data_IF_629739206821
#
_entry.id   IF_629739206821
#
_cell.length_a   1.000
_cell.length_b   1.000
_cell.length_c   1.000
_cell.angle_alpha   90.00
_cell.angle_beta   90.00
_cell.angle_gamma   90.00
#
_symmetry.space_group_name_H-M   'P 1'
#
loop_
_entity.id
_entity.type
_entity.pdbx_description
1 polymer ?
#
# COMPACT_ATOMS: atom_id res chain seq x y z
N UNK A 1 -4.18 5.58 -19.05
CA UNK A 1 -5.27 4.44 -19.17
C UNK A 1 -5.74 4.10 -17.74
N UNK A 2 -7.11 3.81 -17.11
CA UNK A 2 -8.27 3.18 -16.57
C UNK A 2 -8.79 1.70 -17.08
N UNK A 3 -8.54 0.92 -16.15
CA UNK A 3 -9.17 -0.64 -16.29
C UNK A 3 -10.68 -0.13 -15.95
N UNK A 4 -11.74 -0.47 -16.91
CA UNK A 4 -12.63 -0.05 -16.32
C UNK A 4 -14.22 -1.15 -16.91
N UNK A 5 -13.98 -2.07 -17.31
CA UNK A 5 -14.24 -3.97 -17.70
C UNK A 5 -13.19 -4.72 -17.84
N UNK A 6 -13.47 -5.58 -16.82
CA UNK A 6 -12.83 -7.02 -17.34
C UNK A 6 -13.90 -8.46 -17.46
N UNK A 7 -13.62 -8.76 -18.57
CA UNK A 7 -14.13 -10.19 -18.80
C UNK A 7 -13.32 -11.31 -18.84
N UNK A 8 -13.45 -12.48 -18.31
CA UNK A 8 -12.93 -13.85 -18.92
C UNK A 8 -13.61 -14.65 -19.50
N UNK A 9 -13.17 -15.87 -20.17
CA UNK A 9 -13.11 -16.91 -21.17
C UNK A 9 -12.73 -18.20 -21.13
N UNK A 10 -12.98 -19.34 -21.45
CA UNK A 10 -11.83 -19.92 -21.64
C UNK A 10 -10.52 -20.20 -22.19
N UNK A 11 -10.38 -18.95 -23.22
CA UNK A 11 -9.07 -18.68 -23.63
C UNK A 11 -8.17 -17.34 -23.23
N UNK A 12 -8.99 -16.77 -22.66
CA UNK A 12 -8.55 -15.19 -22.32
C UNK A 12 -9.22 -14.59 -21.69
N UNK A 13 -8.74 -13.51 -21.27
CA UNK A 13 -9.38 -12.23 -21.10
C UNK A 13 -9.59 -10.74 -21.66
N UNK A 14 -10.74 -10.36 -21.39
CA UNK A 14 -10.84 -9.00 -22.20
C UNK A 14 -11.13 -7.56 -21.35
N UNK A 15 -10.43 -6.67 -21.22
CA UNK A 15 -9.79 -5.60 -20.89
C UNK A 15 -10.51 -4.14 -21.30
N UNK A 16 -11.06 -3.38 -20.74
CA UNK A 16 -11.74 -2.30 -21.78
C UNK A 16 -10.75 -0.99 -20.91
N UNK A 17 -10.31 -0.26 -21.50
CA UNK A 17 -8.98 0.84 -20.73
C UNK A 17 -10.23 2.31 -20.92
N UNK A 18 -10.42 3.03 -20.15
CA UNK A 18 -10.66 3.92 -20.83
C UNK A 18 -9.45 5.49 -20.58
N UNK A 19 -9.15 6.34 -21.11
CA UNK A 19 -7.98 7.20 -21.11
C UNK A 19 -8.21 8.35 -20.40
N UNK A 20 -7.08 8.39 -19.21
CA UNK A 20 -6.94 9.22 -18.05
C UNK A 20 -6.54 10.25 -18.75
N UNK A 21 -8.16 11.90 -18.25
CA UNK A 21 -7.25 12.83 -18.63
C UNK A 21 -7.02 14.11 -17.52
N UNK A 22 -5.83 14.53 -17.85
CA UNK A 22 -5.82 15.40 -16.45
C UNK A 22 -5.97 17.07 -16.98
N UNK A 23 -7.20 17.39 -15.77
CA UNK A 23 -7.68 19.05 -16.09
C UNK A 23 -7.52 19.58 -14.69
N UNK A 24 -7.32 20.60 -15.02
CA UNK A 24 -6.55 21.81 -13.38
C UNK A 24 -6.12 20.95 -12.35
N UNK A 25 -5.30 19.95 -12.56
CA UNK A 25 -4.82 18.92 -11.45
C UNK A 25 -5.70 17.86 -10.90
N UNK A 26 -7.00 17.62 -11.45
CA UNK A 26 -7.86 16.71 -11.42
C UNK A 26 -7.94 15.35 -12.57
N UNK A 27 -8.05 14.13 -11.82
CA UNK A 27 -8.35 13.03 -12.84
C UNK A 27 -9.23 12.66 -13.45
N UNK A 28 -10.11 12.05 -14.73
CA UNK A 28 -11.14 12.19 -14.51
C UNK A 28 -11.24 11.05 -16.07
N UNK A 29 -12.02 10.29 -16.06
CA UNK A 29 -12.22 9.57 -17.48
C UNK A 29 -12.37 9.84 -18.67
N UNK A 30 -11.58 9.56 -19.70
CA UNK A 30 -12.61 10.71 -20.93
C UNK A 30 -12.95 9.51 -21.75
N UNK A 31 -14.09 9.88 -23.15
CA UNK A 31 -14.72 8.78 -23.69
C UNK A 31 -13.74 7.91 -24.46
N UNK A 32 -12.56 7.82 -24.87
CA UNK A 32 -11.83 7.47 -26.00
C UNK A 32 -11.75 5.64 -24.93
N UNK A 33 -11.31 5.09 -25.46
CA UNK A 33 -11.42 3.43 -24.99
C UNK A 33 -10.95 2.79 -25.65
N UNK A 34 -10.07 1.39 -25.43
CA UNK A 34 -9.45 0.53 -26.13
C UNK A 34 -9.44 -0.27 -25.38
N UNK A 35 -9.53 -1.23 -26.10
CA UNK A 35 -9.90 -3.31 -25.76
C UNK A 35 -8.93 -4.12 -26.09
N UNK A 36 -8.53 -4.69 -24.85
CA UNK A 36 -6.91 -5.81 -24.91
C UNK A 36 -7.49 -6.76 -24.41
N UNK A 37 -7.62 -7.74 -25.38
CA UNK A 37 -7.40 -9.49 -25.19
C UNK A 37 -5.87 -9.75 -24.63
N UNK A 38 -6.11 -10.24 -23.67
CA UNK A 38 -4.32 -11.08 -23.04
C UNK A 38 -5.02 -12.68 -22.58
N UNK A 39 -4.16 -13.71 -22.50
CA UNK A 39 -4.43 -14.61 -22.21
C UNK A 39 -4.50 -15.02 -20.69
N UNK A 40 -3.72 -14.08 -19.98
CA UNK A 40 -3.91 -14.01 -17.88
C UNK A 40 -3.81 -12.55 -17.88
N UNK A 41 -4.55 -11.74 -16.97
CA UNK A 41 -4.61 -10.68 -16.57
C UNK A 41 -3.79 -10.98 -14.76
N UNK A 42 -3.04 -9.81 -14.33
CA UNK A 42 -2.55 -9.75 -13.05
C UNK A 42 -3.31 -8.49 -12.31
N UNK A 43 -3.83 -8.90 -11.79
CA UNK A 43 -4.03 -7.11 -10.59
C UNK A 43 -3.40 -7.19 -9.75
N UNK A 44 -2.29 -6.20 -10.23
CA UNK A 44 -1.05 -5.23 -8.95
C UNK A 44 -1.40 -3.92 -8.80
N UNK A 45 -3.18 -3.56 -8.85
CA UNK A 45 -3.30 -2.11 -9.04
C UNK A 45 -3.86 -1.94 -7.45
N UNK A 46 -3.11 -2.13 -6.29
CA UNK A 46 -2.91 -1.53 -5.07
C UNK A 46 -3.97 -1.75 -4.26
N UNK A 47 -4.41 -1.68 -3.09
CA UNK A 47 -5.02 -1.70 -2.19
C UNK A 47 -6.80 -1.86 -2.38
N UNK A 48 -7.01 -0.64 -3.67
CA UNK A 48 -8.20 -0.30 -3.89
C UNK A 48 -8.33 -1.05 -5.71
N UNK A 49 -7.85 -2.30 -5.73
CA UNK A 49 -7.89 -3.24 -6.82
C UNK A 49 -9.32 -3.68 -7.61
N UNK A 50 -8.81 -2.42 -8.72
CA UNK A 50 -10.18 -2.90 -9.73
C UNK A 50 -10.49 -4.35 -9.64
N UNK A 51 -9.67 -4.95 -10.46
CA UNK A 51 -9.43 -6.57 -11.00
C UNK A 51 -10.25 -7.03 -9.51
N UNK A 52 -9.64 -7.19 -8.30
CA UNK A 52 -10.04 -7.51 -7.29
C UNK A 52 -11.47 -7.56 -7.55
N UNK A 53 -11.90 -6.25 -7.48
CA UNK A 53 -13.29 -5.64 -7.00
C UNK A 53 -14.29 -6.51 -8.92
N UNK A 54 -13.74 -6.18 -10.03
CA UNK A 54 -14.30 -7.03 -10.62
C UNK A 54 -14.25 -8.51 -10.66
N UNK A 55 -13.38 -9.48 -9.74
CA UNK A 55 -13.81 -10.68 -9.85
C UNK A 55 -14.71 -11.13 -8.36
N UNK A 56 -15.30 -10.50 -7.49
CA UNK A 56 -16.18 -10.28 -6.60
C UNK A 56 -15.05 -11.08 -5.27
N UNK A 57 -13.94 -10.71 -5.25
CA UNK A 57 -12.53 -11.35 -4.48
C UNK A 57 -12.81 -10.25 -3.25
N UNK A 58 -13.23 -11.55 -2.16
CA UNK A 58 -13.81 -10.18 -0.71
C UNK A 58 -12.36 -10.31 0.21
N UNK A 59 -12.01 -9.06 0.85
CA UNK A 59 -11.04 -9.00 2.18
C UNK A 59 -11.74 -9.92 3.16
N UNK A 60 -10.54 -10.64 3.83
CA UNK A 60 -10.59 -11.18 4.87
C UNK A 60 -9.58 -9.72 5.89
N UNK A 61 -9.94 -9.21 6.71
CA UNK A 61 -9.79 -8.51 7.41
C UNK A 61 -9.35 -9.31 8.83
N UNK A 62 -7.32 -8.67 9.49
CA UNK A 62 -7.41 -9.27 10.46
C UNK A 62 -7.02 -8.65 11.46
N UNK A 63 -7.68 -7.59 11.58
CA UNK A 63 -8.27 -6.69 12.90
C UNK A 63 -7.45 -6.09 12.98
N UNK A 64 -6.34 -5.44 12.64
CA UNK A 64 -5.71 -3.90 12.86
C UNK A 64 -6.07 -2.93 11.45
N UNK A 65 -6.33 -1.60 12.20
CA UNK A 65 -6.54 -0.72 11.87
C UNK A 65 -6.21 0.59 12.54
N UNK A 66 -5.62 1.45 12.02
CA UNK A 66 -4.98 2.65 12.69
C UNK A 66 -5.08 3.79 11.63
N UNK A 67 -5.06 5.26 11.92
CA UNK A 67 -4.77 6.06 11.13
C UNK A 67 -3.54 6.94 11.91
N UNK A 68 -2.62 7.15 10.64
CA UNK A 68 -1.43 7.85 10.80
C UNK A 68 -1.15 8.68 9.59
N UNK A 69 -0.92 10.19 9.99
CA UNK A 69 -0.52 11.29 9.18
C UNK A 69 1.07 11.23 8.61
N UNK A 70 1.31 11.06 7.59
CA UNK A 70 2.75 10.72 6.94
C UNK A 70 3.03 12.18 6.21
N UNK A 71 4.04 12.77 6.68
CA UNK A 71 4.60 13.94 6.20
C UNK A 71 6.05 14.04 5.79
N UNK A 72 6.23 14.35 4.10
CA UNK A 72 7.27 14.02 3.29
C UNK A 72 8.03 15.48 3.39
N UNK A 73 9.12 16.37 4.01
CA UNK A 73 9.91 16.69 3.93
C UNK A 73 11.06 17.37 2.90
N UNK A 74 11.80 18.26 2.55
CA UNK A 74 12.49 18.33 1.72
C UNK A 74 13.64 19.33 2.63
N UNK A 75 14.68 19.02 3.06
CA UNK A 75 16.00 19.84 3.84
C UNK A 75 15.61 21.15 2.83
N UNK A 76 15.94 22.72 3.31
CA UNK A 76 16.38 23.68 2.53
C UNK A 76 17.92 23.41 1.84
N UNK A 77 18.58 24.13 1.00
CA UNK A 77 19.98 23.82 0.67
C UNK A 77 20.49 24.80 1.66
N UNK A 78 21.89 23.66 1.52
CA UNK A 78 22.86 24.01 2.50
C UNK A 78 22.66 23.79 4.15
N UNK A 79 20.73 22.93 4.90
CA UNK A 79 20.44 22.33 5.97
C UNK A 79 20.91 21.57 6.29
N UNK A 80 21.68 20.93 7.44
CA UNK A 80 21.74 19.60 7.37
C UNK A 80 20.96 19.40 9.02
N UNK A 81 19.69 18.18 8.63
CA UNK A 81 18.87 18.25 10.16
C UNK A 81 19.72 17.87 11.11
N UNK A 82 19.35 17.44 12.33
CA UNK A 82 19.92 16.84 13.31
C UNK A 82 19.40 16.23 13.54
N UNK A 83 18.91 15.70 13.31
CA UNK A 83 17.95 13.95 13.57
C UNK A 83 18.52 12.41 13.04
N UNK A 84 18.10 11.58 13.80
CA UNK A 84 18.64 10.38 13.42
C UNK A 84 18.30 9.75 11.62
N UNK A 85 19.08 9.07 11.27
CA UNK A 85 18.37 8.77 10.03
C UNK A 85 17.20 7.65 9.66
N UNK A 86 16.76 6.88 10.86
CA UNK A 86 15.91 6.45 11.49
C UNK A 86 15.66 6.61 12.89
N UNK A 87 14.21 6.89 13.13
CA UNK A 87 13.58 7.26 14.29
C UNK A 87 11.88 6.04 14.48
N UNK A 88 12.39 5.59 15.77
CA UNK A 88 10.80 4.91 16.73
C UNK A 88 10.86 5.57 17.52
N UNK A 89 9.76 6.29 18.24
CA UNK A 89 9.47 7.11 19.01
C UNK A 89 8.20 5.96 19.69
N UNK A 90 7.80 5.26 20.28
CA UNK A 90 6.85 4.63 21.17
C UNK A 90 6.34 5.22 22.10
N UNK A 91 6.06 6.52 22.19
CA UNK A 91 5.43 7.80 23.22
C UNK A 91 4.37 7.83 23.35
N UNK A 92 3.32 7.10 24.53
CA UNK A 92 1.92 7.14 24.44
C UNK A 92 1.04 8.28 24.02
N UNK A 93 1.81 9.54 24.27
CA UNK A 93 1.51 11.08 24.27
C UNK A 93 1.23 10.77 22.45
N UNK A 94 2.60 10.31 21.80
CA UNK A 94 2.24 10.57 20.12
C UNK A 94 3.11 9.63 19.91
N UNK A 95 3.15 8.40 19.23
CA UNK A 95 3.63 6.97 18.47
C UNK A 95 3.74 8.30 17.54
N UNK A 96 5.40 8.50 17.09
CA UNK A 96 6.08 8.57 15.94
C UNK A 96 7.17 7.96 14.87
N UNK A 97 7.18 7.72 14.16
CA UNK A 97 8.10 7.23 13.19
C UNK A 97 9.04 8.26 12.70
N UNK A 98 10.30 8.14 12.40
CA UNK A 98 10.44 8.96 11.27
C UNK A 98 12.01 7.72 10.39
N UNK A 99 11.91 8.12 8.96
CA UNK A 99 12.36 7.56 7.78
C UNK A 99 13.09 8.00 7.08
N UNK A 100 14.27 7.91 6.10
CA UNK A 100 14.75 8.37 4.54
C UNK A 100 12.72 8.22 4.01
N UNK A 101 12.59 9.59 3.17
CA UNK A 101 11.68 9.60 2.41
C UNK A 101 11.91 9.11 0.90
N UNK A 102 13.59 9.15 0.68
CA UNK A 102 14.33 8.91 -0.91
C UNK A 102 15.56 9.83 -0.46
N UNK A 103 16.06 10.04 -1.55
CA UNK A 103 17.28 10.93 -2.15
C UNK A 103 17.07 12.18 -1.97
N UNK A 104 17.29 13.17 -0.81
CA UNK A 104 16.78 14.50 -0.68
C UNK A 104 16.01 14.34 0.66
N UNK A 105 15.23 13.68 0.75
CA UNK A 105 13.68 13.89 1.37
C UNK A 105 13.85 13.14 2.65
N UNK A 106 13.20 13.21 4.27
CA UNK A 106 13.11 12.85 5.26
C UNK A 106 11.65 12.52 5.09
N UNK A 107 11.04 11.83 6.02
CA UNK A 107 9.57 11.40 6.08
C UNK A 107 9.87 11.51 8.23
N UNK A 108 8.09 11.83 8.18
CA UNK A 108 7.54 11.42 9.51
C UNK A 108 6.07 11.00 9.25
N UNK A 109 6.25 10.05 10.17
CA UNK A 109 4.81 9.77 10.54
C UNK A 109 4.40 9.51 11.75
N UNK A 110 3.16 10.28 11.68
CA UNK A 110 2.84 10.65 13.11
C UNK A 110 1.34 9.85 13.82
N UNK A 111 0.75 8.61 14.53
CA UNK A 111 -0.34 8.25 14.94
C UNK A 111 -1.72 9.24 15.22
N UNK A 112 -2.54 9.18 14.19
CA UNK A 112 -3.84 9.94 15.07
C UNK A 112 -4.28 9.59 16.29
N UNK A 113 -4.16 10.07 17.42
CA UNK A 113 -4.46 10.18 18.13
C UNK A 113 -6.20 9.85 18.52
N UNK A 114 -7.16 9.66 19.72
CA UNK A 114 -8.24 8.77 20.02
C UNK A 114 -9.17 10.33 19.76
N UNK A 115 -8.74 11.28 20.10
CA UNK A 115 -9.24 12.75 20.38
C UNK A 115 -8.75 13.63 19.55
N UNK A 116 -8.60 13.04 18.41
CA UNK A 116 -8.22 14.07 17.26
C UNK A 116 -8.80 13.54 15.74
N UNK A 117 -9.25 14.43 14.89
CA UNK A 117 -10.22 14.12 13.29
C UNK A 117 -8.92 13.59 12.50
N UNK A 118 -9.33 13.47 11.33
CA UNK A 118 -8.64 13.39 9.94
C UNK A 118 -8.38 15.16 9.62
N UNK A 119 -9.68 15.49 9.98
CA UNK A 119 -9.33 16.60 9.17
C UNK A 119 -8.42 18.07 10.12
N UNK A 120 -8.17 17.61 11.56
CA UNK A 120 -7.29 17.86 12.08
C UNK A 120 -5.75 17.70 12.02
N UNK A 121 -5.74 16.52 11.64
CA UNK A 121 -4.10 16.42 10.90
C UNK A 121 -3.90 16.30 9.51
N UNK A 122 -4.76 17.17 8.35
CA UNK A 122 -4.96 17.47 7.55
C UNK A 122 -4.29 19.23 7.45
N UNK A 123 -4.78 19.91 8.51
CA UNK A 123 -4.21 21.22 8.71
C UNK A 123 -2.79 21.21 8.94
N UNK A 124 -2.71 22.50 7.97
CA UNK A 124 -0.85 22.53 7.94
C UNK A 124 -0.02 23.68 9.31
N UNK A 125 -1.17 24.10 9.79
CA UNK A 125 -0.17 24.58 11.29
C UNK A 125 -0.36 23.37 12.25
N UNK A 126 -1.00 22.51 12.19
CA UNK A 126 -0.97 21.13 13.05
C UNK A 126 0.21 20.59 12.50
N UNK A 127 0.19 20.01 11.36
CA UNK A 127 1.48 19.24 10.79
C UNK A 127 2.91 19.99 11.39
N UNK A 128 2.77 21.72 11.04
CA UNK A 128 4.32 22.11 11.84
C UNK A 128 4.40 21.90 13.40
N UNK A 129 3.09 22.20 13.82
CA UNK A 129 3.07 22.16 15.45
C UNK A 129 3.85 20.83 15.91
N UNK A 130 3.24 19.50 14.79
CA UNK A 130 3.86 18.37 15.16
C UNK A 130 5.26 17.87 15.10
N UNK A 131 5.85 19.08 14.25
CA UNK A 131 7.26 18.66 13.42
C UNK A 131 8.14 19.62 14.20
N UNK A 132 7.43 20.64 15.28
CA UNK A 132 8.16 21.93 15.76
C UNK A 132 9.61 21.11 16.65
N UNK A 133 9.67 20.04 17.01
CA UNK A 133 10.82 19.30 17.76
C UNK A 133 11.98 19.20 16.98
N UNK A 134 11.61 19.21 15.61
CA UNK A 134 12.66 18.79 14.85
C UNK A 134 13.23 19.71 13.93
N UNK A 135 12.46 20.00 13.18
CA UNK A 135 12.06 20.84 11.94
C UNK A 135 11.24 22.19 12.09
N UNK A 136 11.58 22.82 11.25
CA UNK A 136 10.79 24.53 11.41
C UNK A 136 10.33 24.69 9.61
N UNK A 137 9.94 25.39 9.50
CA UNK A 137 9.55 26.29 7.80
C UNK A 137 11.34 26.83 7.38
N UNK A 138 11.82 27.16 8.17
CA UNK A 138 13.05 27.76 8.07
C UNK A 138 14.11 26.64 7.58
N UNK A 139 13.87 25.59 8.23
CA UNK A 139 14.77 24.60 8.01
C UNK A 139 14.64 23.64 7.00
N UNK A 140 13.05 22.96 6.75
CA UNK A 140 12.86 22.92 5.21
C UNK A 140 11.25 22.99 4.95
N UNK A 141 11.05 22.24 3.67
CA UNK A 141 9.97 22.49 3.09
C UNK A 141 9.16 21.53 3.05
N UNK A 142 7.65 21.35 3.42
CA UNK A 142 6.84 20.85 3.85
C UNK A 142 6.26 20.28 1.61
N UNK A 143 6.90 19.21 1.89
CA UNK A 143 6.50 18.71 0.08
C UNK A 143 5.05 17.97 -0.11
N UNK A 144 5.05 17.25 1.24
CA UNK A 144 3.12 16.70 1.11
C UNK A 144 2.99 15.96 2.37
N UNK A 145 1.82 16.05 2.70
CA UNK A 145 1.23 15.49 3.85
C UNK A 145 -0.33 14.60 3.63
N UNK A 146 -0.33 13.60 4.22
CA UNK A 146 -1.70 12.67 4.51
C UNK A 146 -1.83 11.68 5.25
N UNK A 147 -3.23 12.23 5.58
CA UNK A 147 -3.80 10.96 6.25
C UNK A 147 -3.91 9.31 6.05
N UNK A 148 -3.14 8.19 6.14
CA UNK A 148 -3.10 6.99 5.59
C UNK A 148 -4.06 6.19 6.33
N UNK A 149 -4.76 5.20 6.50
CA UNK A 149 -5.00 4.08 7.04
C UNK A 149 -4.57 2.94 6.79
N UNK A 150 -3.76 2.65 8.07
CA UNK A 150 -3.24 1.42 7.64
C UNK A 150 -3.75 0.15 8.19
N UNK A 151 -3.73 -0.71 7.64
CA UNK A 151 -4.54 -1.90 7.76
C UNK A 151 -3.79 -3.28 7.56
N UNK A 152 -4.74 -4.35 7.80
CA UNK A 152 -4.25 -5.66 7.72
C UNK A 152 -5.21 -6.75 6.97
N UNK A 153 -5.13 -6.84 5.86
CA UNK A 153 -6.08 -7.71 5.13
C UNK A 153 -5.32 -8.46 4.31
N UNK A 154 -6.33 -9.30 3.56
CA UNK A 154 -5.79 -10.79 2.81
C UNK A 154 -6.86 -11.15 1.69
N UNK A 155 -6.71 -11.46 0.63
CA UNK A 155 -7.71 -11.52 -0.34
C UNK A 155 -7.74 -12.90 0.08
N UNK A 156 -9.45 -13.18 0.11
CA UNK A 156 -9.53 -14.44 0.19
C UNK A 156 -9.13 -15.63 -1.15
N UNK A 157 -9.32 -15.36 -1.85
CA UNK A 157 -8.85 -15.53 -3.11
C UNK A 157 -7.28 -15.30 -3.83
N UNK A 158 -6.35 -15.47 -4.34
CA UNK A 158 -5.72 -14.82 -5.10
C UNK A 158 -5.66 -14.87 -6.44
N UNK A 159 -6.20 -15.62 -7.20
CA UNK A 159 -6.79 -15.87 -8.25
C UNK A 159 -8.37 -16.16 -8.87
N UNK A 160 -8.78 -15.76 -9.94
CA UNK A 160 -10.08 -16.62 -10.76
C UNK A 160 -9.94 -16.90 -12.06
N UNK A 161 -9.64 -18.35 -12.28
CA UNK A 161 -9.38 -18.85 -14.19
C UNK A 161 -7.81 -18.00 -14.40
N UNK A 162 -8.46 -16.97 -15.31
CA UNK A 162 -6.84 -16.66 -15.90
C UNK A 162 -6.54 -15.28 -14.90
N UNK A 163 -7.33 -15.12 -14.45
CA UNK A 163 -6.91 -13.72 -13.51
C UNK A 163 -6.58 -13.80 -12.18
N UNK A 164 -5.12 -13.20 -11.82
CA UNK A 164 -4.56 -13.27 -10.72
C UNK A 164 -4.37 -12.35 -9.82
N UNK A 165 -4.04 -11.70 -8.40
CA UNK A 165 -3.70 -11.00 -8.00
C UNK A 165 -2.02 -10.76 -7.25
N UNK A 166 -1.47 -10.27 -7.17
CA UNK A 166 -0.48 -9.92 -6.39
C UNK A 166 -0.04 -8.37 -5.85
N UNK A 167 0.61 -8.26 -4.88
CA UNK A 167 1.37 -7.16 -4.32
C UNK A 167 -0.42 -6.80 -3.38
N UNK A 168 -0.32 -5.48 -3.22
CA UNK A 168 -1.33 -4.51 -2.17
C UNK A 168 -2.63 -4.93 -3.13
N UNK A 169 -2.62 -5.84 -4.14
CA UNK A 169 -4.37 -6.17 -4.62
C UNK A 169 -4.56 -7.67 -3.77
N UNK A 170 -3.57 -7.96 -3.28
CA UNK A 170 -3.99 -9.27 -3.17
C UNK A 170 -4.00 -9.68 -1.41
N UNK A 171 -3.03 -8.50 -0.91
CA UNK A 171 -2.68 -8.38 0.96
C UNK A 171 -2.37 -7.03 0.84
N UNK A 172 -2.92 -6.49 1.94
CA UNK A 172 -2.78 -5.07 2.70
C UNK A 172 -2.23 -5.28 4.08
N UNK A 173 -0.58 -4.54 4.65
CA UNK A 173 -0.17 -4.86 6.08
C UNK A 173 0.26 -3.57 6.44
N UNK A 174 0.53 -3.64 7.68
CA UNK A 174 0.79 -2.32 8.56
C UNK A 174 2.35 -1.94 7.97
N UNK A 175 2.75 -0.94 8.21
CA UNK A 175 4.25 -0.75 7.10
C UNK A 175 5.47 -0.62 8.33
N UNK A 176 5.31 -1.65 9.51
CA UNK A 176 6.08 -1.72 10.96
C UNK A 176 7.37 -2.19 10.44
N UNK A 177 7.19 -3.40 9.37
CA UNK A 177 8.23 -3.85 9.25
C UNK A 177 9.16 -3.81 7.88
N UNK A 178 8.03 -2.85 6.74
CA UNK A 178 8.87 -2.44 5.75
C UNK A 178 9.15 -3.36 4.43
N UNK A 179 7.71 -4.26 4.89
CA UNK A 179 7.67 -5.69 4.17
C UNK A 179 6.80 -6.11 3.04
N UNK A 180 5.76 -5.07 2.42
CA UNK A 180 4.69 -4.85 1.93
C UNK A 180 5.60 -4.87 0.42
N UNK A 181 6.00 -4.00 -0.28
CA UNK A 181 7.05 -3.88 -1.51
C UNK A 181 7.51 -5.18 -1.79
N UNK A 182 8.42 -5.83 -0.65
CA UNK A 182 9.09 -7.26 -0.65
C UNK A 182 8.41 -8.35 -1.02
N UNK A 183 7.04 -7.90 -0.24
CA UNK A 183 6.24 -9.26 -0.65
C UNK A 183 5.71 -9.43 -2.02
N UNK A 184 5.00 -8.19 -2.43
CA UNK A 184 4.89 -8.15 -3.98
C UNK A 184 6.09 -8.54 -4.97
N UNK A 185 7.26 -8.29 -5.01
CA UNK A 185 7.95 -8.70 -5.73
C UNK A 185 7.79 -10.29 -5.49
N UNK A 186 8.23 -10.71 -3.74
CA UNK A 186 7.98 -12.44 -4.17
C UNK A 186 6.86 -12.88 -4.35
N UNK A 187 5.14 -12.27 -4.86
CA UNK A 187 4.54 -12.35 -5.73
C UNK A 187 4.61 -12.80 -6.89
N UNK A 188 5.33 -11.49 -7.84
CA UNK A 188 5.61 -11.28 -8.96
C UNK A 188 6.71 -12.63 -9.31
N UNK A 189 7.42 -12.99 -8.70
CA UNK A 189 8.78 -14.21 -8.59
C UNK A 189 8.02 -15.06 -8.53
N UNK A 190 7.22 -15.79 -7.58
CA UNK A 190 6.19 -16.74 -7.44
C UNK A 190 5.40 -17.15 -8.45
N UNK A 191 4.33 -15.92 -9.39
CA UNK A 191 4.30 -16.06 -10.42
C UNK A 191 4.72 -16.32 -12.27
N UNK A 192 5.55 -15.28 -12.02
CA UNK A 192 6.26 -15.48 -13.54
C UNK A 192 6.54 -17.05 -13.87
N UNK A 193 7.24 -17.78 -13.37
CA UNK A 193 7.86 -19.29 -13.45
C UNK A 193 6.45 -19.64 -14.02
N UNK A 194 5.46 -19.62 -12.87
CA UNK A 194 4.25 -20.65 -13.23
C UNK A 194 3.41 -19.86 -14.74
N UNK A 195 3.15 -18.40 -14.99
CA UNK A 195 2.94 -18.21 -16.01
C UNK A 195 3.80 -18.49 -17.40
N UNK A 196 5.19 -18.84 -17.20
CA UNK A 196 6.01 -19.21 -18.44
C UNK A 196 5.55 -20.66 -18.78
N UNK A 197 5.28 -21.38 -17.36
CA UNK A 197 5.37 -22.99 -17.90
C UNK A 197 3.63 -22.75 -18.37
N UNK A 198 2.48 -21.88 -18.23
CA UNK A 198 1.18 -22.25 -18.81
C UNK A 198 1.48 -21.59 -19.89
N UNK A 199 1.86 -20.24 -20.72
CA UNK A 199 2.00 -19.95 -21.66
C UNK A 199 2.92 -20.53 -22.72
N UNK A 200 3.65 -21.53 -22.25
CA UNK A 200 4.54 -22.77 -23.09
C UNK A 200 3.55 -24.11 -23.38
N UNK A 201 2.54 -23.84 -22.68
CA UNK A 201 1.89 -25.43 -22.98
C UNK A 201 2.27 -26.36 -21.84
N UNK A 202 3.23 -26.38 -21.10
CA UNK A 202 4.19 -27.17 -20.19
C UNK A 202 3.19 -27.34 -18.99
N UNK A 203 2.16 -26.89 -18.42
CA UNK A 203 1.01 -26.83 -17.49
C UNK A 203 -0.17 -26.81 -17.61
N UNK A 204 -0.92 -26.90 -17.31
CA UNK A 204 -2.52 -26.49 -17.09
C UNK A 204 -2.77 -25.79 -16.01
N UNK A 205 -4.16 -25.03 -15.78
CA UNK A 205 -4.46 -23.80 -15.32
C UNK A 205 -4.39 -24.46 -13.48
N UNK A 206 -4.35 -25.53 -13.39
CA UNK A 206 -4.55 -26.17 -11.88
C UNK A 206 -3.03 -25.69 -11.07
N UNK A 207 -1.97 -25.11 -12.00
CA UNK A 207 -0.70 -24.70 -11.55
C UNK A 207 -0.90 -23.44 -11.05
N UNK A 208 -1.84 -23.07 -10.84
CA UNK A 208 -2.12 -21.35 -10.57
C UNK A 208 -2.86 -21.73 -8.73
N UNK A 209 -3.22 -22.77 -8.66
CA UNK A 209 -4.09 -23.01 -7.25
C UNK A 209 -2.80 -22.73 -6.32
N UNK A 210 -1.76 -23.90 -6.87
CA UNK A 210 -0.82 -23.79 -5.89
C UNK A 210 0.19 -22.37 -5.64
N UNK A 211 0.07 -21.13 -6.23
CA UNK A 211 0.73 -20.06 -5.66
C UNK A 211 -0.48 -19.23 -4.54
N UNK A 212 -1.73 -19.62 -4.37
CA UNK A 212 -2.56 -19.10 -3.28
C UNK A 212 -1.67 -19.74 -2.09
N UNK A 213 -1.72 -21.49 -2.20
CA UNK A 213 -1.16 -21.85 -1.63
C UNK A 213 0.00 -22.39 -0.76
N UNK A 214 1.10 -21.86 -1.89
CA UNK A 214 2.14 -21.20 -1.16
C UNK A 214 2.39 -20.19 -0.52
N UNK A 215 1.76 -18.83 -1.08
CA UNK A 215 2.34 -17.46 -1.11
C UNK A 215 1.11 -16.88 0.41
N UNK A 216 0.13 -17.17 -0.05
CA UNK A 216 -1.02 -16.80 1.12
C UNK A 216 -0.47 -17.31 3.07
N UNK A 217 -0.06 -18.70 3.09
CA UNK A 217 0.27 -18.45 4.18
C UNK A 217 1.55 -18.03 4.89
N UNK A 218 2.64 -17.90 4.18
CA UNK A 218 3.90 -16.91 4.34
C UNK A 218 3.49 -15.09 4.41
N UNK A 219 2.51 -14.77 3.70
CA UNK A 219 2.34 -13.21 3.78
C UNK A 219 1.62 -13.20 5.07
N UNK A 220 0.51 -14.28 5.65
CA UNK A 220 -0.62 -13.89 6.46
C UNK A 220 0.64 -13.99 7.68
N UNK A 221 1.73 -15.01 7.52
CA UNK A 221 2.91 -14.61 8.66
C UNK A 221 3.16 -13.02 9.12
N UNK A 222 3.66 -12.72 7.88
CA UNK A 222 4.71 -11.34 7.59
C UNK A 222 3.43 -10.13 8.32
N UNK A 223 1.96 -10.52 7.62
CA UNK A 223 1.19 -9.47 8.37
C UNK A 223 1.05 -9.06 9.65
N UNK A 224 0.96 -10.65 9.99
CA UNK A 224 0.60 -11.15 11.65
C UNK A 224 1.74 -10.32 12.67
N UNK A 225 2.89 -10.47 12.27
CA UNK A 225 4.45 -10.26 12.70
C UNK A 225 4.40 -8.68 12.46
N UNK A 226 4.27 -7.82 11.50
CA UNK A 226 4.11 -6.40 11.54
C UNK A 226 2.80 -6.16 11.92
N UNK A 227 1.67 -6.95 12.53
CA UNK A 227 0.36 -6.19 13.58
C UNK A 227 1.29 -6.68 14.76
N UNK A 228 2.19 -7.33 14.77
CA UNK A 228 2.22 -7.63 16.51
C UNK A 228 3.23 -6.29 16.82
N UNK A 229 4.14 -5.80 15.71
CA UNK A 229 5.05 -4.88 16.04
C UNK A 229 4.32 -3.34 16.01
N UNK A 230 3.14 -3.75 15.24
CA UNK A 230 2.02 -2.05 15.51
C UNK A 230 1.77 -2.25 16.24
N UNK A 231 1.00 -3.30 17.36
CA UNK A 231 0.63 -2.88 18.72
C UNK A 231 1.32 -2.84 19.90
N UNK A 232 3.03 -2.71 19.22
CA UNK A 232 3.82 -1.79 20.34
C UNK A 232 4.22 -0.61 19.96
N UNK A 233 3.97 -0.41 18.90
CA UNK A 233 4.26 1.40 18.50
C UNK A 233 3.03 2.28 18.46
N UNK A 234 1.67 1.41 18.23
CA UNK A 234 0.67 2.35 18.22
C UNK A 234 0.04 2.35 20.16
N UNK A 235 0.78 2.30 20.85
CA UNK A 235 0.21 2.65 22.61
C UNK A 235 0.32 3.56 22.69
N UNK A 236 -1.25 4.31 22.88
CA UNK A 236 -1.47 5.32 23.25
C UNK A 236 -1.90 5.58 24.59
N UNK A 237 -1.99 4.53 25.23
CA UNK A 237 -2.38 4.16 27.08
C UNK A 237 -1.07 4.37 27.71
N UNK A 238 -0.90 5.37 28.30
CA UNK A 238 0.24 5.79 29.08
C UNK A 238 0.71 4.53 30.42
N UNK A 239 -0.51 3.51 30.87
CA UNK A 239 -0.14 2.36 31.11
C UNK A 239 0.08 1.65 31.01
N UNK A 240 0.07 1.33 29.56
CA UNK A 240 0.31 0.15 28.65
C UNK A 240 1.85 0.08 28.20
N UNK A 241 2.06 1.36 28.07
CA UNK A 241 3.12 1.53 27.44
C UNK A 241 4.94 0.86 27.99
#
# INVERSE_FOLDING_TARGET
WEATALKQDANGCDMVLNRVIRQDGKFSLGEEQQSVRARYVIGADGANSFVRHSLGIEWQDLGFQEDWLVVDLQPKPGVQLDVPDIGQWCNPERPTTMVPGGPGYRRWEFMRLPHETIEDLQDTDKVWSLLSRWVTPDTADLVRHAVYQFRSRIAANWHSGRVLLAGDAAHVMPPFMGQGMCSGIRDAWNLSWRLDLLLRGLADNTLLDSYTLERKPQIRAVIEASMAMGKVVCVSDPVQA
#
